data_IF_728463272083
#
_entry.id   IF_728463272083
#
_cell.length_a   1.000
_cell.length_b   1.000
_cell.length_c   1.000
_cell.angle_alpha   90.00
_cell.angle_beta   90.00
_cell.angle_gamma   90.00
#
_symmetry.space_group_name_H-M   'P 1'
#
loop_
_entity.id
_entity.type
_entity.pdbx_description
1 polymer ?
#
# COMPACT_ATOMS: atom_id res chain seq x y z
N UNK A 1 -12.62 -78.49 7.08
CA UNK A 1 -12.84 -79.82 8.68
C UNK A 1 -10.89 -78.78 8.95
N UNK A 2 -11.02 -77.84 9.95
CA UNK A 2 -11.80 -77.17 11.27
C UNK A 2 -11.63 -75.77 11.26
N UNK A 3 -12.42 -74.72 12.17
CA UNK A 3 -12.11 -74.15 12.04
C UNK A 3 -11.55 -73.78 13.89
N UNK A 4 -11.29 -72.27 13.88
CA UNK A 4 -10.99 -71.99 15.23
C UNK A 4 -9.68 -70.89 15.75
N UNK A 5 -9.68 -69.49 15.18
CA UNK A 5 -10.16 -68.68 16.20
C UNK A 5 -9.00 -67.76 16.79
N UNK A 6 -9.15 -66.53 16.83
CA UNK A 6 -9.13 -65.40 17.45
C UNK A 6 -7.69 -65.63 18.51
N UNK A 7 -6.51 -64.48 18.21
CA UNK A 7 -6.28 -63.66 18.95
C UNK A 7 -5.65 -62.83 18.98
N UNK A 8 -5.70 -61.00 18.42
CA UNK A 8 -4.67 -60.11 18.38
C UNK A 8 -4.78 -59.38 19.76
N UNK A 9 -4.12 -59.62 20.10
CA UNK A 9 -3.29 -58.74 22.34
C UNK A 9 -3.42 -57.35 21.19
N UNK A 10 -4.11 -56.25 21.62
CA UNK A 10 -3.97 -54.81 21.61
C UNK A 10 -3.05 -54.42 23.09
N UNK A 11 -1.81 -54.34 22.45
CA UNK A 11 -1.10 -53.95 24.09
C UNK A 11 -1.88 -52.37 24.34
N UNK A 12 -1.76 -51.86 25.31
CA UNK A 12 -2.32 -50.35 25.93
C UNK A 12 -0.95 -50.25 26.32
N UNK A 13 -1.17 -49.36 25.34
CA UNK A 13 -0.07 -47.58 25.42
C UNK A 13 -0.55 -46.48 25.89
N UNK A 14 -0.18 -46.26 27.28
CA UNK A 14 -0.87 -45.01 28.05
C UNK A 14 -0.25 -43.58 27.35
N UNK A 15 -1.38 -43.02 26.97
CA UNK A 15 -1.67 -41.56 26.27
C UNK A 15 -0.46 -40.67 27.29
N UNK A 16 0.06 -39.79 27.11
CA UNK A 16 1.13 -38.63 27.80
C UNK A 16 -0.09 -37.60 27.93
N UNK A 17 -0.60 -37.40 29.29
CA UNK A 17 -1.02 -36.28 29.90
C UNK A 17 -1.06 -34.80 29.23
N UNK A 18 -0.62 -34.23 28.12
CA UNK A 18 0.12 -33.47 27.10
C UNK A 18 -1.25 -32.82 26.45
N UNK A 19 -1.81 -33.60 25.76
CA UNK A 19 -3.05 -33.21 24.57
C UNK A 19 -3.98 -32.82 25.42
N UNK A 20 -4.67 -32.75 26.24
CA UNK A 20 -5.65 -32.04 27.29
C UNK A 20 -5.67 -31.00 27.19
N UNK A 21 -4.52 -30.32 27.19
CA UNK A 21 -4.44 -28.53 27.64
C UNK A 21 -3.87 -27.70 26.24
N UNK A 22 -3.89 -28.67 25.13
CA UNK A 22 -4.14 -27.31 23.72
C UNK A 22 -5.40 -27.11 23.28
N UNK A 23 -6.65 -27.59 23.56
CA UNK A 23 -7.78 -27.22 23.01
C UNK A 23 -8.33 -26.05 24.27
N UNK A 24 -7.95 -25.60 24.98
CA UNK A 24 -8.72 -24.75 26.04
C UNK A 24 -8.09 -23.00 25.57
N UNK A 25 -6.65 -23.26 24.95
CA UNK A 25 -6.27 -21.84 24.47
C UNK A 25 -6.88 -21.93 23.39
N UNK A 26 -7.90 -22.68 22.40
CA UNK A 26 -8.69 -21.95 21.09
C UNK A 26 -9.98 -21.46 21.34
N UNK A 27 -10.39 -21.22 22.20
CA UNK A 27 -11.90 -20.48 22.90
C UNK A 27 -11.83 -19.79 23.79
N UNK A 28 -10.87 -18.34 23.74
CA UNK A 28 -10.43 -17.30 24.68
C UNK A 28 -10.52 -16.08 23.15
N UNK A 29 -10.81 -16.22 22.03
CA UNK A 29 -10.50 -15.20 21.25
C UNK A 29 -11.91 -14.77 20.18
N UNK A 30 -13.09 -15.23 20.89
CA UNK A 30 -14.08 -14.55 20.76
C UNK A 30 -14.60 -13.90 22.01
N UNK A 31 -14.20 -12.49 21.49
CA UNK A 31 -14.63 -11.30 21.23
C UNK A 31 -14.06 -10.16 21.67
N UNK A 32 -14.04 -9.82 19.89
CA UNK A 32 -13.42 -8.68 19.85
C UNK A 32 -14.55 -7.93 19.29
N UNK A 33 -15.21 -7.16 20.21
CA UNK A 33 -16.54 -6.18 20.19
C UNK A 33 -15.59 -4.89 18.60
N UNK A 34 -16.21 -5.35 17.47
CA UNK A 34 -15.87 -4.04 16.89
C UNK A 34 -17.08 -2.78 16.94
N UNK A 35 -16.83 -1.88 17.79
CA UNK A 35 -17.78 -1.06 17.82
C UNK A 35 -18.06 -0.48 16.65
N UNK A 36 -19.00 -0.39 16.38
CA UNK A 36 -19.85 0.31 15.00
C UNK A 36 -19.81 1.90 15.22
N UNK A 37 -18.54 2.58 14.80
CA UNK A 37 -18.83 4.07 14.80
C UNK A 37 -19.76 4.49 13.37
N UNK A 38 -20.77 4.76 14.29
CA UNK A 38 -21.73 5.52 12.43
C UNK A 38 -21.22 6.64 12.69
N UNK A 39 -20.53 6.72 11.23
CA UNK A 39 -20.25 7.70 10.55
C UNK A 39 -21.46 8.97 9.76
N UNK A 40 -21.80 9.83 10.33
CA UNK A 40 -23.52 10.12 9.26
C UNK A 40 -22.91 10.77 8.15
N UNK A 41 -23.10 9.86 7.54
CA UNK A 41 -23.11 10.21 5.45
C UNK A 41 -24.31 11.03 5.13
N UNK A 42 -24.39 12.40 5.44
CA UNK A 42 -24.60 13.24 4.86
C UNK A 42 -24.34 13.49 3.66
N UNK A 43 -25.58 14.23 3.24
CA UNK A 43 -25.50 14.48 1.70
C UNK A 43 -24.19 15.12 1.01
N UNK A 44 -23.58 13.56 -0.38
CA UNK A 44 -22.49 13.63 -0.74
C UNK A 44 -22.44 14.81 -2.31
N UNK A 45 -22.09 15.86 -1.67
CA UNK A 45 -21.86 17.07 -2.60
C UNK A 45 -20.72 16.40 -3.69
N UNK A 46 -20.52 15.89 -4.56
CA UNK A 46 -19.60 15.15 -5.52
C UNK A 46 -18.93 15.78 -5.89
N UNK A 47 -17.42 16.37 -5.40
CA UNK A 47 -16.48 17.32 -5.20
C UNK A 47 -15.72 17.20 -6.71
N UNK A 48 -15.93 18.09 -7.64
CA UNK A 48 -15.34 17.73 -9.26
C UNK A 48 -14.29 18.44 -9.24
N UNK A 49 -14.21 19.29 -8.32
CA UNK A 49 -12.99 20.74 -8.56
C UNK A 49 -12.13 20.68 -6.98
N UNK A 50 -11.06 20.38 -6.92
CA UNK A 50 -10.49 20.79 -5.87
C UNK A 50 -9.83 21.96 -5.95
N UNK A 51 -10.15 22.78 -5.05
CA UNK A 51 -9.63 24.08 -4.85
C UNK A 51 -8.26 23.84 -4.15
N UNK A 52 -7.33 23.12 -4.39
CA UNK A 52 -6.19 23.29 -3.62
C UNK A 52 -5.17 22.96 -4.18
N UNK A 53 -3.75 24.07 -4.70
CA UNK A 53 -2.87 23.52 -5.55
C UNK A 53 -1.67 22.63 -5.37
N UNK A 54 -1.95 22.30 -3.85
CA UNK A 54 -0.63 21.26 -3.99
C UNK A 54 -1.27 20.78 -2.82
N UNK A 55 -0.23 18.85 -2.33
CA UNK A 55 -0.73 18.36 -1.58
C UNK A 55 -0.99 19.28 -0.09
N UNK A 56 -0.28 20.46 0.29
CA UNK A 56 -0.07 21.09 1.43
C UNK A 56 -1.19 21.27 1.88
N UNK A 57 -2.12 21.77 0.58
CA UNK A 57 -3.45 22.63 1.02
C UNK A 57 -4.93 21.37 1.33
N UNK A 58 -4.39 20.30 1.36
CA UNK A 58 -5.58 19.19 1.52
C UNK A 58 -5.60 19.45 2.93
N UNK A 59 -7.10 19.20 3.76
CA UNK A 59 -7.36 19.28 4.69
C UNK A 59 -6.93 18.13 6.24
N UNK A 60 -5.91 18.35 6.79
CA UNK A 60 -5.49 17.59 7.30
C UNK A 60 -6.79 16.87 8.84
N UNK A 61 -7.19 15.70 9.27
CA UNK A 61 -8.19 15.54 9.93
C UNK A 61 -7.67 16.21 10.95
N UNK A 62 -9.29 16.06 12.06
CA UNK A 62 -9.26 16.70 13.58
C UNK A 62 -7.43 16.06 14.44
N UNK A 63 -6.89 17.10 15.00
CA UNK A 63 -5.88 16.28 15.95
C UNK A 63 -4.75 15.94 14.75
N UNK A 64 -4.58 15.80 13.85
CA UNK A 64 -3.31 15.43 12.75
C UNK A 64 -2.44 17.28 12.63
N UNK A 65 -1.08 17.01 12.53
CA UNK A 65 -0.12 18.39 11.90
C UNK A 65 0.37 17.36 10.76
N UNK A 66 0.99 17.91 10.00
CA UNK A 66 2.25 17.68 9.12
C UNK A 66 3.35 17.66 10.07
N UNK A 67 4.44 16.66 9.67
CA UNK A 67 6.08 16.21 10.37
C UNK A 67 7.10 17.41 9.80
N UNK A 68 6.50 19.01 10.35
CA UNK A 68 8.09 19.73 9.11
C UNK A 68 9.45 19.33 9.69
N UNK A 69 9.58 18.48 8.75
CA UNK A 69 11.23 18.34 8.86
C UNK A 69 11.60 18.96 8.14
N UNK A 70 12.36 20.07 8.21
CA UNK A 70 13.33 21.06 7.26
C UNK A 70 13.35 21.37 6.03
N UNK A 71 13.53 22.76 5.25
CA UNK A 71 12.93 22.66 3.67
C UNK A 71 13.28 21.59 2.96
N UNK A 72 14.19 20.94 3.43
CA UNK A 72 14.92 20.23 2.08
C UNK A 72 14.89 18.93 2.24
N UNK A 73 13.59 18.59 3.08
CA UNK A 73 13.29 16.56 2.75
C UNK A 73 12.69 16.40 2.24
N UNK A 74 12.28 15.19 2.13
CA UNK A 74 11.82 14.49 1.23
C UNK A 74 10.38 14.78 1.82
N UNK A 75 9.72 14.64 3.25
CA UNK A 75 8.40 14.95 3.48
C UNK A 75 7.71 16.02 2.68
N UNK A 76 8.37 17.23 3.35
CA UNK A 76 8.19 18.23 2.49
C UNK A 76 7.89 18.59 1.10
N UNK A 77 8.89 18.13 0.40
CA UNK A 77 9.08 18.31 -1.46
C UNK A 77 7.56 17.31 -1.38
N UNK A 78 7.27 16.23 -0.66
CA UNK A 78 5.88 15.67 -1.11
C UNK A 78 4.93 16.72 -1.18
N UNK A 79 5.11 17.30 0.32
CA UNK A 79 3.69 18.05 0.50
C UNK A 79 3.38 19.55 -0.98
N UNK A 80 4.92 19.77 -1.46
CA UNK A 80 4.51 20.95 -2.01
C UNK A 80 4.39 20.68 -3.75
N UNK A 81 4.56 19.00 -3.84
CA UNK A 81 3.42 18.52 -5.01
C UNK A 81 2.46 19.40 -5.95
N UNK A 82 2.64 19.20 -7.30
CA UNK A 82 0.96 20.71 -8.02
C UNK A 82 0.31 19.43 -7.98
N UNK A 83 -1.09 19.69 -7.83
CA UNK A 83 -2.42 19.06 -7.82
C UNK A 83 -3.82 19.44 -9.43
N UNK A 84 -3.65 18.71 -10.44
CA UNK A 84 -4.41 19.12 -10.88
C UNK A 84 -5.82 19.47 -10.84
N UNK A 85 -6.36 20.76 -11.44
CA UNK A 85 -7.38 21.33 -11.24
C UNK A 85 -9.20 20.34 -11.18
N UNK A 86 -8.45 19.44 -11.78
CA UNK A 86 -9.73 18.46 -12.16
C UNK A 86 -8.95 17.06 -11.37
N UNK A 87 -10.09 15.93 -10.57
CA UNK A 87 -9.70 15.10 -9.99
C UNK A 87 -10.45 13.96 -11.34
N UNK A 88 -10.29 14.17 -12.53
CA UNK A 88 -10.87 13.14 -13.81
C UNK A 88 -9.65 12.33 -13.83
N UNK A 89 -9.63 10.79 -13.77
CA UNK A 89 -8.88 10.31 -14.05
C UNK A 89 -8.85 9.52 -15.22
N UNK A 90 -8.01 9.70 -16.27
CA UNK A 90 -8.45 8.52 -17.51
C UNK A 90 -7.28 7.54 -17.51
N UNK A 91 -7.87 6.22 -18.00
CA UNK A 91 -6.98 5.02 -18.18
C UNK A 91 -6.30 5.40 -19.33
N UNK A 92 -4.73 5.10 -19.45
CA UNK A 92 -3.70 4.65 -20.34
C UNK A 92 -4.50 4.54 -21.89
N UNK A 93 -5.60 3.96 -22.11
CA UNK A 93 -5.97 4.36 -23.55
C UNK A 93 -6.93 5.64 -23.74
N UNK A 94 -7.20 6.50 -22.89
CA UNK A 94 -7.91 7.69 -23.00
C UNK A 94 -9.18 7.42 -22.45
N UNK A 95 -9.70 6.74 -21.94
CA UNK A 95 -11.07 6.39 -21.65
C UNK A 95 -11.59 6.76 -20.11
N UNK A 96 -11.89 6.92 -20.05
CA UNK A 96 -12.69 7.20 -18.36
C UNK A 96 -12.63 6.38 -17.63
N UNK A 97 -11.81 6.63 -16.48
CA UNK A 97 -11.63 5.07 -15.13
C UNK A 97 -13.24 4.85 -14.61
N UNK A 98 -13.88 3.92 -14.63
CA UNK A 98 -14.80 3.49 -14.27
C UNK A 98 -15.46 4.52 -13.35
N UNK A 99 -14.59 3.86 -12.58
CA UNK A 99 -14.64 4.52 -10.58
C UNK A 99 -14.05 5.94 -10.52
N UNK A 100 -14.84 7.32 -10.72
CA UNK A 100 -14.37 8.21 -10.45
C UNK A 100 -14.27 8.56 -9.05
N UNK A 101 -14.84 8.25 -8.10
CA UNK A 101 -14.99 8.46 -6.56
C UNK A 101 -13.68 8.09 -6.05
N UNK A 102 -12.77 6.94 -6.43
CA UNK A 102 -11.74 6.30 -5.27
C UNK A 102 -10.88 7.67 -5.63
N UNK A 103 -10.55 8.48 -6.26
CA UNK A 103 -9.78 9.87 -6.05
C UNK A 103 -10.12 11.00 -5.41
N UNK A 104 -9.24 11.48 -4.22
CA UNK A 104 -9.70 12.93 -3.64
C UNK A 104 -9.20 13.67 -4.23
N UNK A 105 -7.99 13.83 -5.07
CA UNK A 105 -6.85 14.57 -6.33
C UNK A 105 -5.87 13.95 -6.84
N UNK A 106 -6.21 14.62 -7.82
CA UNK A 106 -4.82 14.21 -8.87
C UNK A 106 -3.30 14.35 -8.80
N UNK A 107 -2.26 14.35 -9.08
CA UNK A 107 -0.96 15.10 -9.08
C UNK A 107 -1.15 15.68 -10.35
N UNK A 108 -0.38 16.67 -11.03
CA UNK A 108 0.21 17.32 -11.91
C UNK A 108 1.81 17.29 -12.13
N UNK A 109 2.06 15.68 -12.38
CA UNK A 109 3.18 15.28 -13.11
C UNK A 109 3.53 14.82 -14.59
N UNK A 110 4.74 14.67 -14.66
CA UNK A 110 4.73 14.00 -16.03
C UNK A 110 4.62 12.37 -15.80
N UNK A 111 3.78 11.82 -16.09
CA UNK A 111 3.70 10.13 -16.28
C UNK A 111 4.26 9.78 -17.94
N UNK A 112 4.73 10.51 -18.91
CA UNK A 112 4.65 9.87 -19.96
C UNK A 112 3.12 9.75 -20.77
N UNK A 113 3.19 8.85 -21.77
CA UNK A 113 1.88 7.85 -23.01
C UNK A 113 2.49 6.56 -22.72
N UNK A 114 2.81 5.72 -21.80
CA UNK A 114 3.07 4.30 -21.85
C UNK A 114 2.71 4.07 -20.36
N UNK A 115 1.58 2.79 -20.86
CA UNK A 115 0.94 2.09 -19.66
C UNK A 115 2.11 1.54 -18.65
N UNK A 116 2.61 2.24 -18.16
CA UNK A 116 3.92 1.81 -17.49
C UNK A 116 4.14 1.57 -16.21
N UNK A 117 3.09 3.31 -15.33
CA UNK A 117 3.48 3.10 -13.90
C UNK A 117 2.43 2.12 -13.40
N UNK A 118 2.77 1.36 -12.61
CA UNK A 118 1.75 0.66 -11.71
C UNK A 118 1.89 1.24 -10.05
N UNK A 119 1.43 0.86 -9.22
CA UNK A 119 1.50 1.71 -7.87
C UNK A 119 2.75 1.71 -7.21
N UNK A 120 4.12 0.66 -7.36
CA UNK A 120 5.06 0.94 -6.68
C UNK A 120 5.83 1.55 -7.71
N UNK A 121 5.63 2.02 -9.05
CA UNK A 121 6.64 2.31 -9.86
C UNK A 121 6.43 3.86 -9.54
N UNK A 122 5.16 4.31 -9.21
CA UNK A 122 4.74 6.25 -8.97
C UNK A 122 5.37 6.37 -7.33
N UNK A 123 5.87 5.57 -6.77
CA UNK A 123 6.52 5.87 -5.48
C UNK A 123 7.71 5.84 -5.50
N UNK A 124 8.42 4.79 -6.24
CA UNK A 124 9.95 5.14 -6.96
C UNK A 124 9.74 6.39 -8.07
N UNK A 125 8.98 6.50 -8.68
CA UNK A 125 9.44 7.57 -9.53
C UNK A 125 9.24 8.78 -8.78
N UNK A 126 8.34 9.21 -8.22
CA UNK A 126 8.45 10.39 -6.95
C UNK A 126 9.87 10.93 -5.60
N UNK A 127 10.04 9.45 -5.34
CA UNK A 127 11.45 9.43 -5.16
C UNK A 127 12.74 9.76 -5.81
N UNK A 128 12.66 9.28 -6.90
CA UNK A 128 13.79 9.59 -8.57
C UNK A 128 13.58 10.91 -8.74
N UNK A 129 12.30 11.92 -8.93
CA UNK A 129 12.19 12.62 -8.95
C UNK A 129 12.60 13.77 -8.10
N UNK A 130 12.75 13.42 -6.62
CA UNK A 130 13.21 14.27 -5.31
C UNK A 130 14.33 14.36 -5.36
N UNK A 131 15.34 13.48 -5.84
CA UNK A 131 16.66 13.07 -5.84
C UNK A 131 17.39 13.98 -6.94
N UNK A 132 16.43 13.87 -8.40
CA UNK A 132 16.94 14.27 -9.82
C UNK A 132 16.99 15.58 -9.38
N UNK A 133 15.62 16.25 -9.34
CA UNK A 133 15.53 17.57 -8.71
C UNK A 133 17.10 18.32 -8.16
N UNK A 134 17.41 17.42 -7.12
CA UNK A 134 18.71 17.29 -5.89
C UNK A 134 19.66 17.48 -6.44
N UNK A 135 19.97 16.70 -8.36
CA UNK A 135 21.35 16.59 -8.71
C UNK A 135 22.07 14.78 -7.77
N UNK A 136 21.29 14.32 -6.85
CA UNK A 136 21.40 13.48 -6.43
C UNK A 136 21.32 11.58 -7.07
N UNK A 137 22.28 12.08 -8.31
CA UNK A 137 21.51 11.01 -9.15
C UNK A 137 22.19 9.57 -8.66
N UNK A 138 23.49 9.19 -8.04
CA UNK A 138 24.35 8.51 -7.19
C UNK A 138 23.29 7.67 -6.73
N UNK A 139 22.27 8.55 -6.12
CA UNK A 139 20.99 7.85 -4.37
C UNK A 139 19.63 6.97 -5.20
N UNK A 140 19.67 7.41 -6.74
CA UNK A 140 18.61 7.25 -7.38
C UNK A 140 18.67 5.68 -7.74
N UNK A 141 18.73 4.64 -6.74
CA UNK A 141 19.05 3.36 -6.45
C UNK A 141 17.55 2.51 -6.08
N UNK A 142 17.30 1.59 -6.78
CA UNK A 142 15.93 0.81 -6.32
C UNK A 142 16.42 -0.61 -6.46
N UNK A 143 16.12 -1.10 -5.30
CA UNK A 143 16.17 -3.25 -5.53
C UNK A 143 14.92 -3.74 -6.47
N UNK A 144 15.34 -4.47 -7.38
CA UNK A 144 14.19 -4.97 -8.48
C UNK A 144 13.64 -6.35 -7.34
N UNK A 145 12.43 -7.32 -7.53
CA UNK A 145 12.19 -8.08 -7.04
C UNK A 145 13.05 -9.44 -7.24
N UNK A 146 13.26 -9.22 -8.11
CA UNK A 146 14.55 -10.49 -8.79
C UNK A 146 15.92 -10.38 -7.65
N UNK A 147 16.23 -9.23 -6.55
CA UNK A 147 17.19 -8.43 -5.89
C UNK A 147 18.12 -7.69 -6.53
N UNK A 148 17.98 -7.70 -8.09
CA UNK A 148 18.90 -6.92 -8.82
C UNK A 148 19.04 -5.47 -8.24
N UNK A 149 19.91 -4.70 -8.56
CA UNK A 149 20.06 -3.49 -8.17
C UNK A 149 19.79 -2.41 -9.24
N UNK A 150 18.79 -1.67 -9.39
CA UNK A 150 18.02 -0.72 -10.90
C UNK A 150 19.37 0.61 -10.20
N UNK A 151 19.78 1.16 -10.83
CA UNK A 151 20.24 2.60 -10.72
C UNK A 151 20.59 3.61 -11.96
N UNK A 152 20.14 4.67 -11.74
CA UNK A 152 20.26 5.48 -12.80
C UNK A 152 21.84 5.62 -13.49
N UNK A 153 22.48 5.66 -12.68
CA UNK A 153 23.89 5.60 -13.18
C UNK A 153 24.04 4.43 -14.51
N UNK A 154 23.66 3.10 -13.89
CA UNK A 154 23.94 1.94 -14.63
C UNK A 154 22.80 2.08 -16.04
N UNK A 155 21.15 2.90 -15.59
CA UNK A 155 21.10 3.23 -16.65
C UNK A 155 21.03 4.07 -17.70
N UNK A 156 21.62 4.99 -17.48
CA UNK A 156 22.56 6.05 -18.04
C UNK A 156 24.16 5.42 -19.44
N UNK A 157 24.27 4.32 -18.64
CA UNK A 157 25.09 3.24 -19.81
C UNK A 157 24.14 2.40 -20.64
N UNK A 158 23.15 2.46 -20.51
CA UNK A 158 22.60 1.56 -20.97
C UNK A 158 21.97 0.08 -20.73
N UNK A 159 22.34 -0.06 -19.46
CA UNK A 159 21.82 -1.48 -18.67
C UNK A 159 20.48 -1.17 -18.09
N UNK A 160 19.48 -2.50 -17.84
CA UNK A 160 18.18 -2.43 -17.59
C UNK A 160 17.79 -4.25 -16.61
#
# INVERSE_FOLDING_TARGET
>A
MENNGWCFSSKTTTMPTYFQLLTALLFAISSCTDAENEIETGPTNKITTINVETIRGIPLPKGFNYVEEGDSTYSNWLLDLKLKKNKTVYLYNGKLKSNQDVQYAVLDIDIGKKDLIQCADAAMKLRADHLFEKHLFDQIKFIATSGNELSFENWLKGMR
#
